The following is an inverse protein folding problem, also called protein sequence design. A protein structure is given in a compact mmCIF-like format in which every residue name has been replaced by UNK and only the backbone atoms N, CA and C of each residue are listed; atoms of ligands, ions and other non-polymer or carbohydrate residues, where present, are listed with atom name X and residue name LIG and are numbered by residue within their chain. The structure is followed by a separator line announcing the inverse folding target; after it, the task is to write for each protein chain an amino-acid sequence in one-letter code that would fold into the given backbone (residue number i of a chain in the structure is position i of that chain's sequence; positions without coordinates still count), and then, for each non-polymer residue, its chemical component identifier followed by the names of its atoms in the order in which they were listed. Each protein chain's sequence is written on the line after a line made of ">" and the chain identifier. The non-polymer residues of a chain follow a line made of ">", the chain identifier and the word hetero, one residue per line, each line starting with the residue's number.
data_IF_723413650905
#
_entry.id   IF_723413650905
#
_cell.length_a   1.000
_cell.length_b   1.000
_cell.length_c   1.000
_cell.angle_alpha   90.00
_cell.angle_beta   90.00
_cell.angle_gamma   90.00
#
_symmetry.space_group_name_H-M   'P 1'
#
loop_
_entity.id
_entity.type
_entity.pdbx_description
1 polymer ?
#
# COMPACT_ATOMS: atom_id res chain seq x y z
N UNK A 1 -3.25 0.91 18.94
CA UNK A 1 -3.28 0.26 17.20
C UNK A 1 -3.66 1.61 16.93
N UNK A 2 -2.10 1.58 15.99
CA UNK A 2 -2.70 2.73 14.87
C UNK A 2 -3.23 2.12 13.88
N UNK A 3 -4.07 3.01 13.48
CA UNK A 3 -4.74 3.23 12.53
C UNK A 3 -4.49 4.25 11.00
N UNK A 4 -4.17 2.50 9.88
CA UNK A 4 -3.16 3.69 8.79
C UNK A 4 -4.35 3.69 7.51
N UNK A 5 -4.68 4.45 7.28
CA UNK A 5 -5.27 5.08 6.12
C UNK A 5 -4.89 5.83 4.67
N UNK A 6 -5.00 5.34 3.28
CA UNK A 6 -4.74 6.03 2.50
C UNK A 6 -6.17 6.62 1.51
N UNK A 7 -5.75 7.14 0.57
CA UNK A 7 -6.82 7.69 -0.82
C UNK A 7 -6.36 7.28 -2.08
N UNK A 8 -6.73 6.29 -2.58
CA UNK A 8 -7.30 6.03 -4.00
C UNK A 8 -8.05 6.41 -4.79
N UNK A 9 -7.91 6.96 -5.82
CA UNK A 9 -8.87 7.29 -6.64
C UNK A 9 -9.90 8.07 -6.13
N UNK A 10 -9.56 8.67 -5.59
CA UNK A 10 -10.65 9.61 -5.08
C UNK A 10 -11.02 8.86 -3.30
N UNK A 11 -11.07 7.71 -3.01
CA UNK A 11 -11.59 7.16 -2.39
C UNK A 11 -10.77 6.87 -1.22
N UNK A 12 -11.27 6.78 0.09
CA UNK A 12 -10.41 6.84 1.24
C UNK A 12 -10.37 5.07 2.25
N UNK A 13 -9.38 4.60 2.36
CA UNK A 13 -9.63 3.26 2.87
C UNK A 13 -8.74 3.22 3.65
N UNK A 14 -9.52 2.40 4.81
CA UNK A 14 -8.47 1.92 6.57
C UNK A 14 -8.27 0.45 6.10
N UNK A 15 -6.51 0.82 6.21
CA UNK A 15 -5.81 -0.65 6.21
C UNK A 15 -6.20 -1.48 7.55
N UNK A 16 -6.38 -2.77 7.30
CA UNK A 16 -6.82 -3.72 8.36
C UNK A 16 -5.08 -4.51 8.86
N UNK A 17 -4.69 -4.85 7.73
CA UNK A 17 -3.42 -5.34 7.68
C UNK A 17 -2.40 -5.09 6.75
N UNK A 18 -0.89 -5.11 7.55
CA UNK A 18 0.37 -4.82 6.29
C UNK A 18 1.01 -6.20 6.14
N UNK A 19 1.87 -6.47 4.80
CA UNK A 19 2.41 -7.44 4.90
C UNK A 19 3.84 -6.88 4.41
N UNK A 20 5.07 -7.39 4.82
CA UNK A 20 5.76 -6.83 4.07
C UNK A 20 6.12 -7.54 2.95
N UNK A 21 6.35 -6.90 1.72
CA UNK A 21 6.87 -8.01 0.42
C UNK A 21 8.90 -7.54 0.23
N UNK A 22 9.37 -8.48 -0.21
CA UNK A 22 10.80 -8.22 -0.62
C UNK A 22 10.75 -6.81 -1.62
N UNK A 23 12.19 -5.74 -1.14
CA UNK A 23 12.33 -5.17 -1.56
C UNK A 23 12.73 -5.44 -3.08
N UNK A 24 12.29 -4.11 -4.13
CA UNK A 24 12.80 -4.48 -5.15
C UNK A 24 13.36 -2.89 -5.89
N UNK A 25 14.64 -3.86 -6.62
CA UNK A 25 15.73 -2.22 -7.20
C UNK A 25 15.61 -1.69 -5.95
N UNK A 26 15.90 -1.61 -4.81
CA UNK A 26 15.72 -0.71 -3.57
C UNK A 26 14.69 0.21 -3.47
N UNK A 27 13.84 -0.01 -3.69
CA UNK A 27 12.10 0.41 -3.22
C UNK A 27 11.47 -0.77 -2.56
N UNK A 28 10.82 0.26 -0.95
CA UNK A 28 10.14 -1.00 -0.04
C UNK A 28 9.13 -1.17 -0.83
N UNK A 29 8.57 -2.23 -0.68
CA UNK A 29 6.90 -2.56 -1.29
C UNK A 29 6.29 -3.44 -0.08
N UNK A 30 4.96 -3.23 0.16
CA UNK A 30 4.63 -3.66 1.02
C UNK A 30 2.88 -3.41 0.22
N UNK A 31 2.29 -5.01 1.26
CA UNK A 31 0.88 -5.21 0.76
C UNK A 31 -0.19 -5.02 1.83
N UNK A 32 -1.23 -4.15 1.47
CA UNK A 32 -2.15 -3.45 2.84
C UNK A 32 -3.43 -4.55 2.45
N UNK A 33 -4.27 -5.40 3.14
CA UNK A 33 -5.76 -5.36 3.37
C UNK A 33 -5.90 -4.45 4.00
N UNK A 34 -7.27 -3.63 3.31
CA UNK A 34 -8.37 -2.83 3.43
C UNK A 34 -9.66 -3.59 4.63
N UNK A 35 -10.46 -2.72 5.39
CA UNK A 35 -10.85 -3.56 6.43
C UNK A 35 -12.29 -3.64 5.38
N UNK A 36 -12.41 -3.37 4.05
CA UNK A 36 -13.71 -3.56 3.22
C UNK A 36 -13.22 -4.76 2.47
N UNK A 37 -11.68 -5.48 3.07
CA UNK A 37 -11.26 -6.86 2.26
C UNK A 37 -10.94 -6.90 0.94
N UNK A 38 -9.91 -5.62 0.43
CA UNK A 38 -9.36 -5.35 -0.42
C UNK A 38 -7.89 -5.39 -0.67
N UNK A 39 -6.92 -5.40 -1.49
CA UNK A 39 -5.52 -5.57 -1.46
C UNK A 39 -5.28 -4.61 -2.70
N UNK A 40 -4.35 -4.16 -2.01
CA UNK A 40 -3.48 -2.87 -2.71
C UNK A 40 -1.96 -3.27 -2.43
N UNK A 41 -1.30 -3.10 -3.28
CA UNK A 41 0.26 -3.14 -3.35
C UNK A 41 0.99 -1.72 -3.12
N UNK A 42 1.55 -0.90 -2.01
CA UNK A 42 2.00 -0.32 -2.30
C UNK A 42 3.59 -0.15 -2.34
N UNK A 43 4.14 0.81 -3.13
CA UNK A 43 5.65 0.57 -3.49
C UNK A 43 6.02 2.27 -2.74
N UNK A 44 7.09 2.01 -2.07
CA UNK A 44 7.87 3.93 -1.59
C UNK A 44 9.05 3.81 -2.66
N UNK A 45 8.83 4.65 -3.78
CA UNK A 45 9.70 5.05 -4.64
C UNK A 45 10.92 6.25 -4.11
N UNK A 46 12.18 5.48 -3.43
CA UNK A 46 13.50 6.39 -3.21
C UNK A 46 13.31 8.14 -4.23
N UNK A 47 13.44 7.79 -4.93
CA UNK A 47 13.79 8.73 -6.03
C UNK A 47 12.99 9.85 -5.77
N UNK A 48 11.53 9.40 -5.72
CA UNK A 48 10.67 10.81 -5.55
C UNK A 48 9.91 10.90 -4.06
N UNK A 49 10.20 10.16 -3.38
CA UNK A 49 9.93 9.94 -1.81
C UNK A 49 8.61 9.73 -2.03
N UNK A 50 7.72 8.89 -2.84
CA UNK A 50 6.62 9.31 -2.57
C UNK A 50 6.03 7.25 -2.40
N UNK A 51 4.85 7.00 -1.96
CA UNK A 51 4.12 5.82 -2.01
C UNK A 51 3.20 5.55 -3.27
N UNK A 52 3.67 4.85 -3.55
CA UNK A 52 2.52 4.62 -5.02
C UNK A 52 1.61 3.46 -4.64
N UNK A 53 0.22 3.52 -4.85
CA UNK A 53 -0.84 2.69 -4.66
C UNK A 53 -1.13 2.33 -5.64
N UNK A 54 -1.06 0.49 -5.86
CA UNK A 54 -1.37 -0.29 -7.06
C UNK A 54 -2.49 -1.25 -6.82
N UNK A 55 -3.44 -1.61 -7.34
CA UNK A 55 -4.35 -2.82 -7.30
C UNK A 55 -3.87 -3.78 -7.71
N UNK A 56 -4.10 -4.80 -6.88
CA UNK A 56 -4.01 -6.14 -7.26
C UNK A 56 -4.82 -6.68 -8.28
N UNK A 57 -3.98 -7.07 -9.91
CA UNK A 57 -4.59 -7.32 -10.77
C UNK A 57 -4.73 -9.10 -10.26
N UNK A 58 -6.19 -8.79 -10.80
CA UNK A 58 -7.18 -10.04 -10.37
C UNK A 58 -6.97 -10.87 -12.21
#
# INVERSE_FOLDING_TARGET
>A
MELITFTYKGKKYQVDKVIELEAESGNRRIEVVTKDNKKFKLTFNKTIFKWIVSEPND
#
